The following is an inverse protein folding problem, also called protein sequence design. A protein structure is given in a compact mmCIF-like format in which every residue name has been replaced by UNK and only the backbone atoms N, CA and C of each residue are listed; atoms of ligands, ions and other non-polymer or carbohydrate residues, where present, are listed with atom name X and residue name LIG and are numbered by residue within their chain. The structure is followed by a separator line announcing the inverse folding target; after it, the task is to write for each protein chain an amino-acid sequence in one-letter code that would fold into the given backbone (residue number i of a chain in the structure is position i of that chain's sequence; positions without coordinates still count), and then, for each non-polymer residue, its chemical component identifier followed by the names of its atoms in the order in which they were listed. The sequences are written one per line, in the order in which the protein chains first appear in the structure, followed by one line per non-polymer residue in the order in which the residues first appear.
data_IF_288159260619
#
_entry.id   IF_288159260619
#
_cell.length_a   1.000
_cell.length_b   1.000
_cell.length_c   1.000
_cell.angle_alpha   90.00
_cell.angle_beta   90.00
_cell.angle_gamma   90.00
#
_symmetry.space_group_name_H-M   'P 1'
#
loop_
_entity.id
_entity.type
_entity.pdbx_description
1 polymer ?
#
# COMPACT_ATOMS: atom_id res chain seq x y z
N UNK A 1 -7.75 -57.70 4.87
CA UNK A 1 -6.19 -56.81 4.36
C UNK A 1 -6.63 -55.19 3.93
N UNK A 2 -6.03 -54.41 5.38
CA UNK A 2 -5.60 -53.23 4.66
C UNK A 2 -5.33 -53.05 3.68
N UNK A 3 -6.11 -52.60 2.31
CA UNK A 3 -5.23 -52.17 1.12
C UNK A 3 -4.76 -50.32 1.79
N UNK A 4 -3.95 -50.53 2.12
CA UNK A 4 -3.14 -49.26 2.08
C UNK A 4 -3.33 -48.46 0.48
N UNK A 5 -3.88 -47.31 0.45
CA UNK A 5 -3.91 -47.44 -1.26
C UNK A 5 -2.87 -46.63 -1.12
N UNK A 6 -2.09 -47.02 -2.23
CA UNK A 6 -0.50 -46.65 -2.83
C UNK A 6 -1.15 -45.30 -3.28
N UNK A 7 -0.88 -44.17 -2.56
CA UNK A 7 -1.17 -42.69 -3.25
C UNK A 7 0.31 -42.74 -3.99
N UNK A 8 0.50 -42.59 -5.46
CA UNK A 8 1.27 -42.03 -5.98
C UNK A 8 1.75 -40.83 -5.41
N UNK A 9 3.11 -41.02 -5.92
CA UNK A 9 4.06 -40.08 -5.04
C UNK A 9 4.16 -38.50 -5.71
N UNK A 10 3.39 -37.36 -4.93
CA UNK A 10 3.14 -36.48 -5.70
C UNK A 10 4.03 -35.42 -5.29
N UNK A 11 4.67 -34.34 -6.00
CA UNK A 11 5.93 -33.30 -6.10
C UNK A 11 4.88 -32.02 -5.83
N UNK A 12 5.06 -31.54 -5.10
CA UNK A 12 5.46 -29.64 -4.77
C UNK A 12 5.37 -28.75 -6.00
N UNK A 13 5.04 -27.84 -6.15
CA UNK A 13 4.80 -27.12 -7.39
C UNK A 13 4.86 -25.51 -6.53
N UNK A 14 4.04 -25.78 -5.27
CA UNK A 14 3.97 -24.01 -4.82
C UNK A 14 3.02 -24.77 -2.73
N UNK A 15 4.17 -23.95 -2.07
CA UNK A 15 4.29 -24.61 -0.12
C UNK A 15 4.19 -23.42 0.35
N UNK A 16 3.83 -22.84 -0.05
CA UNK A 16 3.36 -21.11 0.81
C UNK A 16 2.04 -21.61 1.09
N UNK A 17 1.84 -20.89 2.74
CA UNK A 17 0.36 -21.19 3.27
C UNK A 17 0.44 -22.62 3.92
N UNK A 18 -1.10 -23.18 3.92
CA UNK A 18 -1.20 -24.32 4.41
C UNK A 18 -2.21 -25.35 3.69
N UNK A 19 -2.20 -24.91 2.59
CA UNK A 19 -2.96 -25.52 0.90
C UNK A 19 -1.79 -25.59 -0.31
N UNK A 20 -0.72 -26.79 -0.51
CA UNK A 20 0.13 -26.81 -1.06
C UNK A 20 -0.58 -27.63 -2.61
N UNK A 21 -0.33 -26.68 -3.72
CA UNK A 21 -0.44 -27.29 -4.93
C UNK A 21 0.62 -28.22 -5.61
N UNK A 22 0.20 -29.09 -6.06
CA UNK A 22 0.89 -30.57 -6.42
C UNK A 22 0.45 -31.19 -7.45
N UNK A 23 1.38 -32.34 -7.95
CA UNK A 23 0.91 -32.63 -8.87
C UNK A 23 1.95 -34.27 -9.00
N UNK A 24 1.42 -35.39 -9.49
CA UNK A 24 2.07 -36.50 -10.23
C UNK A 24 2.75 -36.71 -10.89
N UNK A 25 3.03 -37.91 -11.20
CA UNK A 25 3.90 -38.60 -12.13
C UNK A 25 3.24 -37.97 -13.56
N UNK A 26 2.00 -38.61 -13.59
CA UNK A 26 1.43 -38.01 -14.60
C UNK A 26 0.52 -36.55 -15.10
N UNK A 27 1.05 -36.03 -14.16
CA UNK A 27 1.15 -34.47 -14.51
C UNK A 27 -0.80 -33.95 -13.94
N UNK A 28 -0.88 -34.64 -13.01
CA UNK A 28 -2.63 -34.31 -12.11
C UNK A 28 -2.00 -33.67 -11.58
N UNK A 29 -2.78 -32.63 -11.27
CA UNK A 29 -3.30 -31.77 -10.25
C UNK A 29 -3.96 -31.96 -9.20
N UNK A 30 -3.32 -31.75 -7.57
CA UNK A 30 -3.83 -31.84 -6.82
C UNK A 30 -3.87 -30.65 -5.60
N UNK A 31 -4.71 -30.62 -4.43
CA UNK A 31 -4.01 -29.95 -3.58
C UNK A 31 -3.94 -30.32 -1.94
N UNK A 32 -2.68 -30.16 -1.69
CA UNK A 32 -2.65 -31.19 -0.27
C UNK A 32 -1.93 -29.94 1.07
N UNK A 33 -3.51 -30.26 1.92
CA UNK A 33 -3.46 -29.58 3.68
C UNK A 33 -2.54 -30.38 4.23
N UNK A 34 -1.13 -29.72 4.79
CA UNK A 34 -0.68 -29.99 5.85
C UNK A 34 0.49 -31.40 5.39
N UNK A 35 0.00 -32.64 5.63
CA UNK A 35 0.28 -33.72 5.77
C UNK A 35 -0.90 -34.99 4.87
N UNK A 36 -1.84 -34.20 4.92
CA UNK A 36 -3.11 -35.15 4.14
C UNK A 36 -2.74 -35.41 3.24
N UNK A 37 -3.77 -36.63 2.86
CA UNK A 37 -3.98 -37.30 1.54
C UNK A 37 -4.00 -36.20 0.14
N UNK A 38 -3.39 -35.93 -1.01
CA UNK A 38 -3.83 -35.19 -2.06
C UNK A 38 -5.16 -35.04 -2.37
N UNK A 39 -5.78 -34.11 -2.30
CA UNK A 39 -7.47 -34.00 -2.81
C UNK A 39 -7.39 -33.53 -4.37
N UNK A 40 -7.80 -33.76 -5.50
CA UNK A 40 -7.98 -33.86 -6.65
C UNK A 40 -9.01 -32.46 -7.03
N UNK A 41 -7.77 -31.56 -7.84
CA UNK A 41 -8.68 -30.74 -8.47
C UNK A 41 -9.50 -30.90 -9.64
N UNK A 42 -10.98 -30.63 -9.86
CA UNK A 42 -11.54 -30.98 -10.92
C UNK A 42 -11.96 -29.77 -11.24
N UNK A 43 -12.68 -29.71 -13.22
CA UNK A 43 -13.42 -28.92 -13.62
C UNK A 43 -14.37 -30.25 -14.45
N UNK A 44 -15.87 -29.83 -14.36
CA UNK A 44 -17.07 -30.73 -14.82
C UNK A 44 -16.62 -32.31 -14.41
N UNK A 45 -16.00 -32.48 -13.21
CA UNK A 45 -15.81 -33.72 -12.58
C UNK A 45 -14.70 -34.80 -13.82
N UNK A 46 -13.72 -33.62 -14.61
CA UNK A 46 -12.84 -33.99 -14.63
C UNK A 46 -11.42 -33.66 -13.96
N UNK A 47 -10.39 -34.29 -13.56
CA UNK A 47 -9.01 -33.97 -12.94
C UNK A 47 -8.38 -33.21 -14.08
N UNK A 48 -7.80 -31.63 -13.36
CA UNK A 48 -6.94 -31.27 -14.33
C UNK A 48 -6.24 -31.56 -14.53
N UNK A 49 -4.51 -31.47 -15.44
CA UNK A 49 -3.66 -31.84 -15.19
C UNK A 49 -2.48 -29.97 -16.11
N UNK A 50 -1.79 -30.51 -16.28
CA UNK A 50 -1.05 -29.76 -16.45
C UNK A 50 -0.85 -29.48 -18.10
N UNK A 51 -0.82 -28.37 -18.55
CA UNK A 51 -1.63 -27.83 -19.94
C UNK A 51 -2.63 -28.46 -20.63
N UNK A 52 -3.71 -28.54 -19.69
CA UNK A 52 -5.20 -28.93 -20.25
C UNK A 52 -5.85 -27.70 -20.95
N UNK A 53 -5.54 -26.73 -20.82
CA UNK A 53 -5.37 -25.69 -21.44
C UNK A 53 -4.91 -24.97 -22.37
N UNK A 54 -3.44 -25.62 -22.96
CA UNK A 54 -2.73 -24.94 -23.61
C UNK A 54 -1.53 -24.88 -23.02
N UNK A 55 -0.16 -24.86 -23.53
CA UNK A 55 1.33 -24.33 -22.78
C UNK A 55 1.14 -23.15 -22.23
N UNK A 56 -0.22 -21.78 -22.73
CA UNK A 56 -0.02 -20.44 -22.05
C UNK A 56 -0.80 -20.70 -20.91
N UNK A 57 -1.22 -21.45 -20.36
CA UNK A 57 -1.76 -21.16 -19.00
C UNK A 57 -1.31 -22.33 -18.16
N UNK A 58 -0.61 -21.34 -16.81
CA UNK A 58 -0.21 -22.31 -15.79
C UNK A 58 -1.23 -22.32 -14.33
N UNK A 59 -0.68 -23.47 -13.72
CA UNK A 59 -1.61 -23.40 -12.45
C UNK A 59 -0.37 -23.69 -11.39
N UNK A 60 -0.11 -22.40 -10.68
CA UNK A 60 0.96 -21.80 -9.88
C UNK A 60 0.64 -21.79 -8.62
N UNK A 61 -0.61 -21.86 -7.72
CA UNK A 61 -0.71 -21.88 -6.81
C UNK A 61 -2.09 -22.54 -5.90
N UNK A 62 -2.29 -22.50 -4.89
CA UNK A 62 -3.56 -23.28 -4.68
C UNK A 62 -3.95 -22.78 -2.93
N UNK A 63 -5.09 -22.10 -2.89
CA UNK A 63 -4.96 -21.60 -1.39
C UNK A 63 -6.35 -21.68 -1.09
N UNK A 64 -6.62 -21.92 0.60
CA UNK A 64 -8.07 -21.41 0.83
C UNK A 64 -8.33 -20.12 1.90
N UNK A 65 -8.58 -19.32 1.47
CA UNK A 65 -8.64 -17.81 1.13
C UNK A 65 -9.90 -18.00 2.36
N UNK A 66 -9.91 -17.46 3.34
CA UNK A 66 -11.06 -16.79 4.20
C UNK A 66 -12.14 -17.84 3.98
N UNK A 67 -12.42 -19.47 4.01
CA UNK A 67 -12.92 -20.62 3.67
C UNK A 67 -13.09 -20.20 1.95
N UNK A 68 -12.66 -19.62 1.29
CA UNK A 68 -12.96 -19.87 -0.43
C UNK A 68 -11.61 -21.06 -0.82
N UNK A 69 -11.58 -22.23 -1.45
CA UNK A 69 -10.90 -22.61 -2.40
C UNK A 69 -10.52 -21.72 -3.44
N UNK A 70 -9.21 -21.48 -3.73
CA UNK A 70 -8.67 -21.20 -5.07
C UNK A 70 -8.08 -22.07 -5.56
N UNK A 71 -7.71 -21.49 -6.87
CA UNK A 71 -6.60 -21.99 -7.47
C UNK A 71 -6.21 -21.23 -8.14
N UNK A 72 -4.57 -20.24 -8.05
CA UNK A 72 -4.13 -19.55 -9.23
C UNK A 72 -3.87 -20.14 -10.38
N UNK A 73 -4.04 -19.07 -11.31
CA UNK A 73 -3.23 -19.04 -13.14
C UNK A 73 -2.69 -18.28 -13.61
N UNK A 74 -1.68 -18.12 -14.19
CA UNK A 74 -1.13 -17.32 -14.87
C UNK A 74 -0.94 -17.71 -16.30
N UNK A 75 -1.74 -16.73 -17.10
CA UNK A 75 -1.29 -17.02 -18.66
C UNK A 75 -0.31 -16.35 -19.06
N UNK A 76 0.90 -17.02 -20.41
CA UNK A 76 2.13 -16.30 -19.83
C UNK A 76 2.24 -16.01 -21.29
N UNK A 77 1.38 -15.74 -22.27
CA UNK A 77 1.28 -15.00 -23.56
C UNK A 77 0.68 -13.54 -23.57
N UNK A 78 -0.51 -13.84 -22.67
CA UNK A 78 -1.27 -12.72 -22.00
C UNK A 78 -0.90 -11.68 -20.90
N UNK A 79 0.38 -12.39 -20.48
CA UNK A 79 1.01 -11.57 -19.04
C UNK A 79 -0.15 -11.26 -17.82
N UNK A 80 -0.90 -12.02 -17.63
CA UNK A 80 -2.01 -11.67 -16.50
C UNK A 80 -2.13 -12.84 -15.74
N UNK A 81 -2.50 -12.54 -14.47
CA UNK A 81 -3.03 -13.77 -13.45
C UNK A 81 -4.56 -14.36 -13.69
N UNK A 82 -5.25 -15.03 -13.05
CA UNK A 82 -6.57 -15.59 -13.41
C UNK A 82 -6.63 -16.14 -12.11
N UNK A 83 -7.92 -16.38 -11.57
CA UNK A 83 -8.36 -17.43 -10.20
C UNK A 83 -9.26 -17.87 -10.62
N UNK A 84 -9.52 -19.59 -10.03
CA UNK A 84 -10.73 -20.12 -10.21
C UNK A 84 -11.13 -20.47 -8.49
N UNK A 85 -12.72 -19.91 -8.60
CA UNK A 85 -13.14 -20.49 -7.14
C UNK A 85 -13.66 -22.05 -7.50
N UNK A 86 -13.59 -22.81 -6.08
CA UNK A 86 -13.90 -24.11 -6.22
C UNK A 86 -14.67 -24.16 -4.79
N UNK A 87 -15.58 -25.30 -4.78
CA UNK A 87 -16.53 -25.68 -3.38
C UNK A 87 -15.04 -26.44 -2.79
N UNK A 88 -15.71 -26.63 -1.76
CA UNK A 88 -15.02 -27.50 -0.52
C UNK A 88 -14.35 -29.00 -0.93
N UNK A 89 -14.91 -29.52 -2.21
CA UNK A 89 -14.30 -30.51 -2.51
C UNK A 89 -13.34 -30.28 -3.67
N UNK A 90 -12.72 -29.00 -3.96
CA UNK A 90 -11.88 -28.47 -5.04
C UNK A 90 -12.62 -28.76 -6.58
N UNK A 91 -13.96 -29.06 -6.46
CA UNK A 91 -14.83 -28.73 -7.87
C UNK A 91 -14.75 -27.33 -8.15
N UNK A 92 -14.07 -26.86 -9.18
CA UNK A 92 -14.15 -25.86 -10.17
C UNK A 92 -15.70 -25.12 -9.34
N UNK A 93 -15.90 -23.86 -9.49
CA UNK A 93 -17.57 -22.64 -9.51
C UNK A 93 -17.76 -22.04 -10.50
N UNK A 94 -16.58 -21.35 -10.03
CA UNK A 94 -16.75 -19.38 -10.58
C UNK A 94 -14.99 -19.57 -10.79
N UNK A 95 -14.83 -18.29 -12.04
CA UNK A 95 -13.52 -17.89 -11.57
C UNK A 95 -13.50 -16.44 -11.90
N UNK A 96 -12.51 -15.62 -12.18
CA UNK A 96 -11.93 -13.99 -12.18
C UNK A 96 -11.07 -13.64 -12.46
N UNK A 97 -10.34 -12.67 -13.25
CA UNK A 97 -8.94 -12.52 -13.41
C UNK A 97 -9.08 -11.43 -14.90
N UNK A 98 -8.06 -11.70 -15.39
CA UNK A 98 -7.00 -10.98 -15.91
C UNK A 98 -6.27 -9.57 -16.00
N UNK A 99 -6.20 -10.13 -14.55
CA UNK A 99 -4.88 -8.97 -13.64
C UNK A 99 -3.50 -8.90 -14.36
N UNK A 100 -3.07 -8.01 -15.08
CA UNK A 100 -2.07 -7.31 -15.74
C UNK A 100 -0.85 -8.47 -14.11
N UNK A 101 0.20 -8.83 -14.84
CA UNK A 101 1.34 -9.11 -13.79
C UNK A 101 1.79 -8.42 -13.22
N UNK A 102 2.22 -7.22 -13.13
CA UNK A 102 2.86 -5.92 -12.58
C UNK A 102 1.34 -4.57 -12.25
N UNK A 103 0.11 -5.71 -12.05
CA UNK A 103 -0.91 -4.49 -11.44
C UNK A 103 -0.98 -4.52 -10.20
N UNK A 104 -1.64 -3.57 -9.24
CA UNK A 104 -1.86 -3.58 -8.18
C UNK A 104 -2.89 -5.15 -7.72
N UNK A 105 -3.45 -5.15 -8.41
CA UNK A 105 -4.36 -6.59 -8.06
C UNK A 105 -3.93 -8.13 -7.76
N UNK A 106 -2.64 -8.05 -9.30
CA UNK A 106 -1.81 -9.26 -9.38
C UNK A 106 -0.87 -9.21 -7.95
N UNK A 107 -0.18 -8.42 -7.58
CA UNK A 107 0.69 -7.90 -6.35
C UNK A 107 -0.37 -8.37 -4.97
N UNK A 108 -1.45 -7.84 -4.79
CA UNK A 108 -2.43 -8.15 -3.93
C UNK A 108 -2.95 -9.95 -4.23
N UNK A 109 -3.01 -10.40 -5.09
CA UNK A 109 -2.81 -12.09 -5.02
C UNK A 109 -1.25 -12.84 -4.98
N UNK A 110 -0.27 -11.98 -5.23
CA UNK A 110 0.99 -12.41 -5.12
C UNK A 110 0.93 -12.92 -3.58
N UNK A 111 0.56 -11.56 -2.46
CA UNK A 111 0.45 -11.89 -1.72
C UNK A 111 -0.26 -12.34 -0.14
N UNK A 112 -1.39 -12.80 -0.86
CA UNK A 112 -2.15 -13.39 -0.28
C UNK A 112 -2.16 -15.23 -0.71
N UNK A 113 -1.41 -15.63 -2.09
CA UNK A 113 -0.70 -17.15 -2.80
C UNK A 113 0.42 -17.08 -1.96
N UNK A 114 1.09 -16.33 -1.78
CA UNK A 114 2.76 -16.42 -1.14
C UNK A 114 3.80 -16.64 -1.76
N UNK A 115 3.04 -16.09 -3.34
CA UNK A 115 4.10 -16.76 -4.33
C UNK A 115 4.73 -15.09 -5.08
N UNK A 116 6.00 -14.84 -6.09
CA UNK A 116 5.87 -14.21 -6.85
C UNK A 116 5.65 -14.60 -8.15
N UNK A 117 4.76 -13.94 -8.95
CA UNK A 117 4.39 -14.55 -9.92
C UNK A 117 4.70 -14.11 -11.21
N UNK A 118 5.66 -12.67 -11.14
CA UNK A 118 6.08 -11.81 -12.47
C UNK A 118 7.61 -12.11 -12.22
N UNK A 119 8.25 -13.16 -11.24
CA UNK A 119 9.21 -13.21 -10.91
C UNK A 119 10.38 -11.69 -10.88
N UNK A 120 9.89 -11.02 -10.41
CA UNK A 120 10.60 -9.87 -9.86
C UNK A 120 11.30 -9.89 -8.77
N UNK A 121 11.27 -11.00 -8.22
CA UNK A 121 12.00 -11.22 -6.57
C UNK A 121 10.59 -10.85 -5.39
N UNK A 122 9.73 -9.85 -5.80
CA UNK A 122 9.59 -9.35 -4.34
C UNK A 122 7.77 -9.95 -4.90
N UNK A 123 7.26 -10.58 -3.36
CA UNK A 123 5.66 -10.96 -3.08
C UNK A 123 4.99 -9.82 -2.73
N UNK A 124 4.29 -9.83 -3.54
CA UNK A 124 3.52 -8.37 -3.68
C UNK A 124 3.77 -6.86 -4.19
N UNK A 125 3.40 -6.10 -3.16
CA UNK A 125 3.94 -4.32 -4.20
C UNK A 125 5.44 -4.23 -4.22
N UNK A 126 6.14 -3.97 -5.20
CA UNK A 126 7.50 -3.74 -5.27
C UNK A 126 7.58 -2.30 -4.62
N UNK A 127 6.75 -1.51 -4.14
CA UNK A 127 6.83 -0.45 -3.65
C UNK A 127 6.72 -0.08 -1.73
N UNK A 128 7.30 0.93 -1.45
CA UNK A 128 7.26 1.20 0.29
C UNK A 128 6.99 2.08 0.11
N UNK A 129 6.02 2.62 0.74
CA UNK A 129 5.34 3.88 1.01
C UNK A 129 6.16 4.34 1.98
N UNK A 130 6.44 5.77 2.22
CA UNK A 130 7.19 6.69 2.53
C UNK A 130 6.01 7.67 3.44
N UNK A 131 5.16 7.95 2.48
CA UNK A 131 3.69 9.26 2.87
C UNK A 131 2.51 8.74 2.44
N UNK A 132 1.31 8.41 3.21
CA UNK A 132 0.18 8.33 2.46
C UNK A 132 -1.08 8.95 3.03
N UNK A 133 -1.11 9.89 3.29
CA UNK A 133 -1.90 11.12 4.26
C UNK A 133 -2.57 11.81 2.77
N UNK A 134 -3.94 11.71 2.96
CA UNK A 134 -4.09 12.61 1.40
C UNK A 134 -4.60 11.58 0.24
N UNK A 135 -4.36 12.20 -0.78
CA UNK A 135 -4.79 11.67 -1.95
C UNK A 135 -3.69 10.58 -2.82
N UNK A 136 -2.53 11.47 -2.42
CA UNK A 136 -1.44 11.49 -3.42
C UNK A 136 -0.37 10.38 -2.47
N UNK A 137 0.09 9.82 -2.68
CA UNK A 137 1.34 9.05 -1.68
C UNK A 137 2.59 9.11 -2.35
N UNK A 138 3.60 9.32 -1.29
CA UNK A 138 4.85 9.57 -1.77
C UNK A 138 5.45 7.59 -1.58
N UNK A 139 5.73 7.27 -2.64
CA UNK A 139 6.28 6.06 -2.34
C UNK A 139 7.38 5.70 -3.21
N UNK A 140 8.43 4.66 -2.61
CA UNK A 140 9.72 4.04 -3.43
C UNK A 140 9.86 2.65 -4.01
N UNK A 141 10.47 2.53 -4.74
CA UNK A 141 10.55 1.07 -5.58
C UNK A 141 12.02 0.46 -4.50
N UNK A 142 12.42 -0.61 -4.98
CA UNK A 142 13.79 -1.06 -4.22
C UNK A 142 14.73 -1.32 -4.54
N UNK A 143 15.03 -0.31 -5.70
CA UNK A 143 16.22 0.39 -6.37
C UNK A 143 16.01 2.11 -5.34
N UNK A 144 15.28 2.56 -4.71
CA UNK A 144 15.18 3.29 -3.67
C UNK A 144 14.70 5.07 -4.59
N UNK A 145 14.00 4.74 -5.97
CA UNK A 145 13.50 5.94 -6.69
C UNK A 145 12.14 5.94 -6.03
N UNK A 146 12.17 7.41 -6.15
CA UNK A 146 10.59 7.98 -6.27
C UNK A 146 9.61 7.89 -7.22
N UNK A 147 8.29 7.85 -6.62
CA UNK A 147 6.96 7.54 -7.40
C UNK A 147 6.22 8.28 -6.42
N UNK A 148 4.94 9.03 -7.16
CA UNK A 148 3.84 9.43 -6.70
C UNK A 148 2.75 8.49 -7.29
N UNK A 149 1.69 7.73 -6.02
CA UNK A 149 0.46 7.16 -6.35
C UNK A 149 -0.51 8.03 -6.19
N UNK A 150 -1.58 8.15 -7.02
CA UNK A 150 -3.02 8.47 -6.76
C UNK A 150 -3.76 6.89 -6.61
N UNK A 151 -4.28 7.26 -5.67
CA UNK A 151 -5.49 6.16 -5.31
C UNK A 151 -4.63 4.18 -5.55
N UNK A 152 -4.98 3.81 -6.28
CA UNK A 152 -4.64 2.39 -6.51
C UNK A 152 -3.96 2.33 -8.61
N UNK A 153 -3.95 3.70 -8.56
CA UNK A 153 -3.09 3.71 -10.12
C UNK A 153 -2.01 3.52 -9.86
N UNK A 154 -1.43 3.06 -11.18
CA UNK A 154 0.51 2.62 -11.63
C UNK A 154 0.94 3.65 -11.29
N UNK A 155 2.15 3.79 -10.01
CA UNK A 155 2.59 4.86 -9.97
C UNK A 155 3.61 5.98 -10.94
N UNK A 156 3.70 7.03 -10.53
CA UNK A 156 4.16 7.98 -11.46
C UNK A 156 5.47 8.36 -10.93
N UNK A 157 6.92 8.02 -12.11
CA UNK A 157 8.08 8.73 -11.14
C UNK A 157 8.27 9.88 -11.24
N UNK A 158 8.24 10.43 -10.48
CA UNK A 158 9.27 11.86 -9.67
C UNK A 158 10.35 12.54 -10.57
N UNK A 159 9.92 13.26 -10.95
CA UNK A 159 11.78 13.79 -12.26
C UNK A 159 11.77 14.76 -11.94
N UNK A 160 13.54 15.64 -12.30
CA UNK A 160 13.82 16.35 -12.39
C UNK A 160 14.87 16.58 -13.58
N UNK A 161 14.75 18.00 -14.64
CA UNK A 161 15.28 17.84 -15.73
C UNK A 161 15.62 16.30 -16.54
N UNK A 162 14.31 15.37 -16.64
CA UNK A 162 14.19 14.42 -17.16
C UNK A 162 14.68 13.09 -16.48
N UNK A 163 15.37 13.26 -15.25
CA UNK A 163 15.88 12.15 -14.17
C UNK A 163 14.91 11.51 -13.23
N UNK A 164 14.80 10.40 -13.20
CA UNK A 164 13.75 10.10 -11.63
C UNK A 164 14.61 10.12 -10.33
N UNK A 165 14.29 11.09 -10.00
CA UNK A 165 14.96 11.13 -8.72
C UNK A 165 14.44 9.87 -7.26
N UNK A 166 15.80 9.36 -6.20
CA UNK A 166 16.08 8.65 -5.24
C UNK A 166 16.26 9.09 -4.27
N UNK A 167 16.11 8.42 -3.24
CA UNK A 167 16.40 8.44 -1.96
C UNK A 167 17.97 9.29 -1.73
N UNK A 168 17.69 9.90 -1.40
CA UNK A 168 19.86 10.67 -0.96
C UNK A 168 19.96 11.00 -2.11
N UNK A 169 19.56 11.27 -2.96
CA UNK A 169 20.23 12.05 -4.37
C UNK A 169 20.82 13.49 -4.05
N UNK A 170 20.01 14.54 -3.04
CA UNK A 170 20.74 15.64 -2.63
C UNK A 170 21.24 15.31 -1.30
N UNK A 171 22.21 15.28 -0.95
CA UNK A 171 23.29 15.96 0.38
C UNK A 171 22.31 16.38 1.07
N UNK A 172 22.24 15.99 2.54
CA UNK A 172 21.08 16.90 3.55
C UNK A 172 20.04 16.94 3.30
N UNK A 173 19.33 16.65 2.54
CA UNK A 173 17.53 16.75 1.53
C UNK A 173 17.06 15.05 2.13
N UNK A 174 15.79 15.69 2.14
CA UNK A 174 15.27 14.06 3.06
C UNK A 174 13.85 14.87 2.44
N UNK A 175 13.21 13.59 1.08
CA UNK A 175 11.73 13.66 0.72
C UNK A 175 11.04 13.03 1.88
N UNK A 176 10.28 13.98 2.05
CA UNK A 176 8.97 13.88 3.36
C UNK A 176 7.41 13.21 2.67
N UNK A 177 6.74 14.26 1.82
CA UNK A 177 5.84 14.36 1.29
C UNK A 177 5.26 14.70 -0.28
N UNK A 178 4.50 14.06 -0.83
CA UNK A 178 3.93 14.59 -1.98
C UNK A 178 2.17 14.63 -2.38
N UNK A 179 1.80 15.63 -2.65
CA UNK A 179 0.61 15.63 -2.91
C UNK A 179 0.18 17.30 -3.68
N UNK A 180 -1.08 16.92 -4.49
CA UNK A 180 -1.77 17.59 -5.39
C UNK A 180 -2.21 18.79 -4.37
N UNK A 181 -1.81 20.38 -4.07
CA UNK A 181 -2.54 21.28 -3.44
C UNK A 181 -2.97 22.04 -4.43
N UNK A 182 -4.23 22.53 -4.68
CA UNK A 182 -5.30 22.85 -5.16
C UNK A 182 -5.08 23.21 -6.96
N UNK A 183 -4.47 21.66 -7.47
CA UNK A 183 -4.14 21.45 -8.80
C UNK A 183 -2.55 21.56 -9.18
N UNK A 184 -1.98 22.03 -8.09
CA UNK A 184 -0.48 22.42 -8.69
C UNK A 184 -0.02 20.90 -7.87
N UNK A 185 1.08 20.21 -8.27
CA UNK A 185 1.65 18.73 -7.75
C UNK A 185 2.77 19.31 -7.11
N UNK A 186 2.95 19.01 -5.63
CA UNK A 186 3.87 19.21 -4.59
C UNK A 186 4.87 18.08 -4.28
N UNK A 187 5.87 18.07 -3.93
CA UNK A 187 6.80 17.23 -3.24
C UNK A 187 7.41 18.29 -1.88
N UNK A 188 7.10 18.05 -1.09
CA UNK A 188 8.04 18.55 0.48
C UNK A 188 8.92 18.32 0.82
N UNK A 189 10.01 18.96 0.89
CA UNK A 189 11.40 18.68 1.33
C UNK A 189 11.72 19.24 2.65
N UNK A 190 12.88 18.64 3.68
CA UNK A 190 13.48 18.94 4.82
C UNK A 190 14.53 18.66 4.70
N UNK A 191 15.29 19.86 4.64
CA UNK A 191 16.99 20.25 4.88
C UNK A 191 17.21 19.58 5.99
N UNK A 192 18.05 18.63 6.50
CA UNK A 192 18.65 18.29 7.60
C UNK A 192 19.39 19.15 8.58
N UNK A 193 20.47 19.90 7.18
CA UNK A 193 21.62 20.62 8.15
C UNK A 193 21.20 21.75 8.41
N UNK A 194 20.21 22.51 7.54
CA UNK A 194 19.77 23.85 7.91
C UNK A 194 18.38 23.80 8.47
N UNK A 195 17.82 23.14 9.44
CA UNK A 195 16.22 23.11 10.21
C UNK A 195 15.63 23.78 8.87
N UNK A 196 14.67 23.48 7.49
CA UNK A 196 14.05 24.04 6.93
C UNK A 196 12.90 23.76 6.28
N UNK A 197 12.00 23.57 5.53
CA UNK A 197 10.93 23.11 4.65
C UNK A 197 11.67 23.83 3.06
N UNK A 198 11.63 23.03 2.17
CA UNK A 198 11.02 23.55 0.85
C UNK A 198 10.24 22.51 0.32
N UNK A 199 9.59 23.19 -0.85
CA UNK A 199 9.06 22.99 -1.11
C UNK A 199 9.39 22.52 -3.16
N UNK A 200 8.83 21.79 -3.76
CA UNK A 200 8.96 21.53 -5.35
C UNK A 200 7.68 22.10 -6.01
N UNK A 201 7.56 22.40 -6.81
CA UNK A 201 6.37 22.68 -8.13
C UNK A 201 6.46 21.94 -9.13
N UNK A 202 5.65 20.89 -9.87
CA UNK A 202 5.49 20.07 -10.15
C UNK A 202 4.96 19.88 -11.49
N UNK A 203 4.79 19.87 -12.61
CA UNK A 203 3.85 19.50 -13.74
C UNK A 203 2.40 18.41 -13.50
N UNK A 204 1.91 18.24 -14.18
CA UNK A 204 0.90 16.87 -14.09
C UNK A 204 1.66 15.51 -14.18
N UNK A 205 2.57 15.72 -14.84
CA UNK A 205 3.24 14.32 -15.19
C UNK A 205 4.62 14.29 -14.25
N UNK A 206 4.52 15.00 -12.94
CA UNK A 206 5.61 15.13 -11.38
C UNK A 206 6.51 15.51 -12.56
N UNK A 207 6.77 16.22 -13.22
CA UNK A 207 8.03 16.85 -14.24
C UNK A 207 8.74 18.38 -12.94
N UNK A 208 9.67 18.11 -12.56
CA UNK A 208 10.23 19.34 -11.53
C UNK A 208 9.72 20.56 -12.72
N UNK A 209 9.52 21.88 -11.69
CA UNK A 209 8.88 23.01 -12.56
C UNK A 209 9.54 24.45 -12.07
N UNK A 210 9.59 24.12 -10.48
CA UNK A 210 10.06 25.88 -9.72
C UNK A 210 10.16 24.91 -8.45
N UNK A 211 10.37 25.81 -7.57
CA UNK A 211 10.33 25.53 -6.29
C UNK A 211 10.43 27.05 -5.03
N UNK A 212 10.29 26.89 -3.87
CA UNK A 212 9.95 27.61 -3.05
C UNK A 212 10.17 27.36 -1.84
N UNK A 213 10.90 27.98 -0.71
CA UNK A 213 10.94 27.78 0.64
C UNK A 213 12.42 28.14 1.46
N UNK A 214 12.80 27.28 2.39
CA UNK A 214 13.79 27.64 3.02
C UNK A 214 13.24 28.58 4.83
N UNK A 215 11.91 27.65 4.79
CA UNK A 215 11.14 28.22 5.73
C UNK A 215 12.00 27.28 6.90
N UNK A 216 12.06 28.40 8.40
CA UNK A 216 13.09 27.19 9.59
C UNK A 216 11.57 26.42 9.71
N UNK A 217 12.09 25.09 10.54
CA UNK A 217 10.79 24.42 11.03
C UNK A 217 9.50 24.53 11.70
N UNK A 218 9.84 25.67 12.84
CA UNK A 218 8.73 26.12 13.76
C UNK A 218 8.29 27.41 12.95
N UNK A 219 8.35 27.80 11.87
CA UNK A 219 8.16 28.98 11.25
C UNK A 219 6.60 29.03 10.99
N UNK A 220 5.58 30.11 10.66
CA UNK A 220 4.30 29.73 10.23
C UNK A 220 4.14 29.06 9.06
N UNK A 221 5.00 29.94 7.96
CA UNK A 221 5.01 29.10 6.79
C UNK A 221 5.48 27.33 6.94
N UNK A 222 6.26 26.90 7.26
CA UNK A 222 6.53 25.59 7.24
C UNK A 222 5.36 24.83 8.32
N UNK A 223 4.74 25.49 9.28
CA UNK A 223 3.90 24.87 9.62
C UNK A 223 2.55 25.33 8.73
N UNK A 224 2.18 26.09 7.54
CA UNK A 224 1.06 25.74 7.00
C UNK A 224 1.68 24.88 5.87
N UNK A 225 2.64 24.59 6.21
CA UNK A 225 2.61 22.77 5.03
C UNK A 225 3.07 22.04 5.58
N UNK A 226 3.25 21.65 6.92
CA UNK A 226 2.33 20.92 7.81
C UNK A 226 1.29 20.10 7.50
N UNK A 227 0.03 21.67 7.99
CA UNK A 227 -1.41 21.72 7.47
C UNK A 227 -1.54 20.73 6.05
N UNK A 228 -0.85 21.72 4.89
CA UNK A 228 -1.47 21.21 3.41
C UNK A 228 -1.16 19.87 3.19
N UNK A 229 0.11 19.23 3.50
CA UNK A 229 0.86 17.76 3.87
C UNK A 229 -0.29 16.70 4.51
N UNK A 230 -0.48 17.31 5.61
CA UNK A 230 -1.03 16.58 6.87
C UNK A 230 -0.17 15.88 7.57
N UNK A 231 1.18 16.27 7.65
CA UNK A 231 2.77 15.47 8.17
C UNK A 231 3.16 16.55 9.22
N UNK A 232 3.64 15.37 10.42
CA UNK A 232 4.72 16.44 11.44
C UNK A 232 6.12 16.16 11.19
N UNK A 233 6.59 17.89 10.58
CA UNK A 233 7.62 17.79 9.98
C UNK A 233 8.89 18.25 10.96
N UNK A 234 8.07 19.17 11.62
CA UNK A 234 9.42 19.48 12.96
C UNK A 234 9.59 18.51 13.95
N UNK A 235 8.84 17.39 14.54
CA UNK A 235 9.42 16.20 14.85
C UNK A 235 8.36 16.84 15.91
N UNK A 236 7.67 17.39 16.25
CA UNK A 236 7.25 17.82 17.86
C UNK A 236 6.28 16.70 18.50
N UNK A 237 5.42 16.05 17.22
CA UNK A 237 4.46 15.08 17.71
C UNK A 237 3.02 15.32 17.53
N UNK A 238 2.95 17.12 16.74
CA UNK A 238 1.52 17.16 16.23
C UNK A 238 1.41 17.89 15.19
N UNK A 239 0.48 17.96 14.40
CA UNK A 239 0.19 18.73 13.19
C UNK A 239 -1.16 19.98 12.98
N UNK A 240 -0.65 20.56 12.20
CA UNK A 240 -1.58 21.84 12.73
C UNK A 240 -2.60 21.59 12.03
N UNK A 241 -3.90 21.78 12.31
CA UNK A 241 -5.13 21.88 11.91
C UNK A 241 -5.49 23.55 11.02
N UNK A 242 -5.69 24.25 11.93
CA UNK A 242 -5.97 25.72 12.14
C UNK A 242 -4.86 26.62 12.97
N UNK A 243 -4.14 27.82 12.46
CA UNK A 243 -3.31 28.67 12.63
C UNK A 243 -3.37 30.30 12.98
N UNK A 244 -5.02 30.39 13.01
CA UNK A 244 -5.40 31.29 13.16
C UNK A 244 -5.32 32.12 13.80
N UNK A 245 -5.33 33.28 14.73
CA UNK A 245 -5.67 34.09 16.06
C UNK A 245 -4.28 33.73 16.59
N UNK A 246 -4.67 33.47 18.12
CA UNK A 246 -3.67 32.92 19.30
C UNK A 246 -3.35 31.69 19.73
N UNK A 247 -4.70 31.24 19.22
CA UNK A 247 -4.63 29.76 19.87
C UNK A 247 -4.43 28.95 18.19
N UNK A 248 -3.86 28.10 18.64
CA UNK A 248 -3.65 26.88 17.22
C UNK A 248 -4.68 25.54 17.69
N UNK A 249 -5.22 25.08 16.77
CA UNK A 249 -5.74 23.82 16.74
C UNK A 249 -4.43 22.65 16.18
N UNK A 250 -4.50 22.05 16.90
CA UNK A 250 -3.31 20.74 16.42
C UNK A 250 -4.05 19.57 16.70
N UNK A 251 -3.46 18.50 16.11
CA UNK A 251 -3.95 17.13 16.50
C UNK A 251 -2.43 16.37 16.59
N UNK A 252 -2.61 15.13 17.26
CA UNK A 252 -1.85 14.21 17.59
C UNK A 252 -1.68 13.22 16.40
N UNK A 253 -0.36 11.99 15.97
CA UNK A 253 -0.79 10.56 15.64
C UNK A 253 -1.98 9.78 16.13
N UNK A 254 -1.81 10.20 16.91
CA UNK A 254 -3.43 9.24 17.01
C UNK A 254 -4.98 9.76 16.55
N UNK A 255 -4.54 11.51 16.18
CA UNK A 255 -5.86 12.11 16.19
C UNK A 255 -6.49 12.63 16.83
N UNK A 256 -5.75 12.71 18.00
CA UNK A 256 -6.01 13.50 19.14
C UNK A 256 -6.42 15.19 19.15
N UNK A 257 -7.44 16.15 19.58
CA UNK A 257 -7.03 17.25 18.93
C UNK A 257 -7.09 17.96 20.50
N UNK A 258 -6.00 18.79 20.56
CA UNK A 258 -5.03 19.87 21.30
C UNK A 258 -5.60 21.71 21.00
N UNK A 259 -5.74 21.96 21.99
CA UNK A 259 -5.17 23.62 21.91
C UNK A 259 -3.71 23.77 22.11
N UNK A 260 -3.26 25.12 21.61
CA UNK A 260 -1.50 25.28 21.89
C UNK A 260 -1.40 27.09 22.07
N UNK A 261 -1.59 28.14 22.85
CA UNK A 261 -0.98 29.05 22.96
C UNK A 261 0.61 29.33 22.57
N UNK A 262 0.59 30.26 21.57
CA UNK A 262 2.09 30.39 21.68
C UNK A 262 3.23 28.97 21.16
N UNK A 263 4.22 29.14 22.32
CA UNK A 263 4.97 27.80 22.37
C UNK A 263 4.85 27.04 23.19
N UNK A 264 3.47 26.85 24.12
CA UNK A 264 3.27 26.05 25.58
C UNK A 264 2.98 24.95 25.24
N UNK A 265 2.80 24.09 26.32
CA UNK A 265 2.37 22.59 26.07
C UNK A 265 0.86 22.22 25.69
N UNK A 266 0.73 22.06 24.80
CA UNK A 266 -0.61 21.72 24.42
C UNK A 266 -1.47 21.22 24.98
N UNK A 267 -2.77 21.76 24.73
CA UNK A 267 -4.27 21.60 25.99
C UNK A 267 -4.62 20.64 25.29
N UNK A 268 -5.52 19.22 26.19
CA UNK A 268 -6.06 18.54 25.13
C UNK A 268 -7.80 19.09 25.39
N UNK A 269 -8.26 18.97 24.12
CA UNK A 269 -9.23 19.54 24.09
C UNK A 269 -10.54 18.48 24.33
N UNK A 270 -11.57 18.70 25.76
CA UNK A 270 -12.16 17.29 26.14
C UNK A 270 -13.79 18.03 25.70
N UNK A 271 -15.05 17.35 25.97
CA UNK A 271 -16.16 16.94 25.48
C UNK A 271 -16.64 16.44 27.02
N UNK A 272 -17.15 16.25 27.94
CA UNK A 272 -17.47 15.34 29.34
C UNK A 272 -16.48 14.56 29.52
N UNK A 273 -15.32 15.24 29.65
CA UNK A 273 -14.22 14.39 30.37
C UNK A 273 -13.18 14.26 29.55
N UNK A 274 -13.73 13.13 28.08
CA UNK A 274 -13.51 12.47 27.36
C UNK A 274 -12.33 13.20 26.31
N UNK A 275 -11.61 13.25 26.00
CA UNK A 275 -10.73 13.80 25.13
C UNK A 275 -11.15 13.36 23.66
N UNK A 276 -11.70 14.79 22.40
CA UNK A 276 -11.98 14.46 22.03
C UNK A 276 -10.93 14.60 20.40
N UNK A 277 -11.20 14.05 19.05
CA UNK A 277 -10.42 13.42 18.02
C UNK A 277 -11.40 13.28 16.70
N UNK A 278 -10.10 13.40 16.09
CA UNK A 278 -11.06 13.33 14.68
C UNK A 278 -11.86 12.43 13.78
N UNK A 279 -13.17 12.93 13.55
CA UNK A 279 -14.13 12.43 13.29
C UNK A 279 -15.18 11.28 14.58
N UNK A 280 -14.72 11.91 15.78
CA UNK A 280 -15.37 11.22 16.90
C UNK A 280 -16.79 11.34 17.09
N UNK A 281 -17.38 12.37 16.28
CA UNK A 281 -19.14 12.86 15.99
C UNK A 281 -19.03 12.79 14.01
N UNK A 282 -19.72 11.50 14.14
CA UNK A 282 -19.69 11.62 12.59
C UNK A 282 -20.80 13.09 12.25
N UNK A 283 -20.41 13.37 10.86
CA UNK A 283 -20.98 14.19 10.26
C UNK A 283 -20.31 15.46 10.45
N UNK A 284 -19.61 15.80 11.54
CA UNK A 284 -18.79 16.69 11.99
C UNK A 284 -17.58 16.75 12.36
N UNK A 285 -17.04 17.96 11.82
CA UNK A 285 -15.60 18.12 11.35
C UNK A 285 -14.95 19.42 12.58
N UNK A 286 -13.95 19.22 13.16
CA UNK A 286 -13.95 20.06 14.03
C UNK A 286 -12.75 21.20 12.77
N UNK A 287 -12.66 22.30 13.10
CA UNK A 287 -12.12 23.15 11.94
C UNK A 287 -11.13 23.95 12.67
N UNK A 288 -11.43 24.45 13.76
CA UNK A 288 -10.48 25.69 14.60
C UNK A 288 -11.29 25.81 15.93
N UNK A 289 -10.02 26.28 16.86
CA UNK A 289 -10.35 26.48 18.45
C UNK A 289 -9.54 27.79 18.65
N UNK A 290 -10.15 28.25 19.71
CA UNK A 290 -9.74 29.50 19.98
C UNK A 290 -10.30 30.21 21.26
N UNK A 291 -9.71 30.61 21.95
CA UNK A 291 -9.82 31.12 23.68
C UNK A 291 -9.99 32.52 23.46
N UNK A 292 -11.89 33.18 23.32
CA UNK A 292 -12.24 34.07 23.72
C UNK A 292 -12.02 34.52 25.11
N UNK A 293 -11.20 35.91 25.19
CA UNK A 293 -11.06 36.58 26.54
C UNK A 293 -12.22 36.20 27.49
N UNK A 294 -11.88 35.58 28.38
CA UNK A 294 -12.90 35.35 29.91
C UNK A 294 -12.68 34.08 30.36
N UNK A 295 -12.41 32.64 30.27
CA UNK A 295 -12.27 31.70 30.68
C UNK A 295 -10.56 30.69 30.62
#
# INVERSE_FOLDING_TARGET
MNLSAYVSPVTAIESAGNTKLVKDESNKYFTQVGTNAPTAIKNGGQQISQNIYGSDWQTIAAETVTGNNQVLWKNVSGNYLHIWHLDNNWNWVSSEGAWALNSSEAWGKESVFGIDANSDGVIGTPYISIESVGNTKLIKDVANKYFTQIGTNTPTAIKNGGQQIYQDIYSGWQTLAAETVNGDNQVLWKNTDGNFLHIWHLDSNWNWVSSEGQWALNSPEALTQETKFGIDANGDGYIPVELAGNTKLIKDVANKYFTQIGTNTPTAIKNGGQQIYQDIYSGWQTLAAETVNGD
#
